data_IF_091759881474
#
_entry.id   IF_091759881474
#
_cell.length_a   1.000
_cell.length_b   1.000
_cell.length_c   1.000
_cell.angle_alpha   90.00
_cell.angle_beta   90.00
_cell.angle_gamma   90.00
#
_symmetry.space_group_name_H-M   'P 1'
#
loop_
_entity.id
_entity.type
_entity.pdbx_description
1 polymer ?
#
# COMPACT_ATOMS: atom_id res chain seq x y z
N UNK A 1 -17.96 -51.42 -35.35
CA UNK A 1 -18.18 -50.77 -36.95
C UNK A 1 -17.98 -50.90 -37.49
N UNK A 2 -16.95 -49.87 -38.15
CA UNK A 2 -15.69 -49.34 -39.08
C UNK A 2 -15.20 -50.85 -39.71
N UNK A 3 -14.63 -51.24 -38.98
CA UNK A 3 -14.23 -53.10 -39.11
C UNK A 3 -14.74 -53.84 -39.71
N UNK A 4 -15.84 -54.22 -39.76
CA UNK A 4 -16.82 -54.91 -40.16
C UNK A 4 -17.37 -54.41 -41.55
N UNK A 5 -17.58 -52.96 -41.71
CA UNK A 5 -17.96 -52.13 -43.33
C UNK A 5 -16.84 -52.69 -44.14
N UNK A 6 -15.45 -52.26 -43.79
CA UNK A 6 -14.66 -52.40 -44.71
C UNK A 6 -14.47 -53.86 -45.34
N UNK A 7 -14.63 -54.93 -44.29
CA UNK A 7 -14.34 -56.33 -44.25
C UNK A 7 -15.55 -56.85 -45.39
N UNK A 8 -16.61 -56.38 -45.40
CA UNK A 8 -18.10 -56.68 -46.37
C UNK A 8 -17.76 -55.81 -47.27
N UNK A 9 -16.97 -54.33 -47.58
CA UNK A 9 -16.65 -53.88 -48.66
C UNK A 9 -15.19 -54.67 -49.61
N UNK A 10 -14.71 -55.34 -48.79
CA UNK A 10 -13.51 -55.95 -49.60
C UNK A 10 -14.03 -57.27 -49.96
N UNK A 11 -15.15 -57.94 -49.27
CA UNK A 11 -15.58 -59.05 -50.31
C UNK A 11 -16.24 -58.73 -51.31
N UNK A 12 -16.94 -57.99 -51.33
CA UNK A 12 -17.83 -56.78 -52.51
C UNK A 12 -16.66 -57.18 -53.27
N UNK A 13 -15.59 -56.24 -53.12
CA UNK A 13 -14.74 -55.87 -54.22
C UNK A 13 -14.53 -57.38 -54.71
N UNK A 14 -13.73 -58.21 -54.12
CA UNK A 14 -13.27 -59.57 -54.45
C UNK A 14 -14.03 -60.61 -55.43
N UNK A 15 -15.47 -60.25 -54.81
CA UNK A 15 -16.73 -61.18 -55.38
C UNK A 15 -16.78 -60.31 -56.97
N UNK A 16 -16.96 -59.26 -57.07
CA UNK A 16 -17.09 -58.03 -58.08
C UNK A 16 -15.54 -58.44 -59.64
N UNK A 17 -14.61 -58.48 -58.93
CA UNK A 17 -12.71 -59.07 -59.67
C UNK A 17 -13.12 -60.33 -59.99
N UNK A 18 -13.38 -61.24 -59.01
CA UNK A 18 -13.71 -62.56 -59.99
C UNK A 18 -15.01 -62.55 -60.60
N UNK A 19 -16.21 -61.95 -61.00
CA UNK A 19 -16.90 -61.85 -62.00
C UNK A 19 -16.41 -61.30 -63.26
N UNK A 20 -15.84 -60.43 -63.45
CA UNK A 20 -15.34 -59.52 -64.15
C UNK A 20 -14.06 -60.52 -64.72
N UNK A 21 -13.52 -61.03 -64.04
CA UNK A 21 -11.99 -61.82 -64.59
C UNK A 21 -12.79 -62.59 -65.77
N UNK A 22 -14.13 -63.50 -65.13
CA UNK A 22 -14.43 -64.70 -66.46
C UNK A 22 -15.37 -63.83 -66.88
N UNK A 23 -14.77 -62.99 -67.42
CA UNK A 23 -15.67 -62.09 -68.98
C UNK A 23 -14.82 -61.70 -69.89
N UNK A 24 -13.71 -61.79 -69.12
CA UNK A 24 -12.56 -60.87 -70.04
C UNK A 24 -11.11 -62.11 -70.30
N UNK A 25 -10.96 -62.54 -71.70
CA UNK A 25 -9.87 -63.43 -71.52
C UNK A 25 -8.75 -62.70 -72.13
N UNK A 26 -8.59 -61.66 -72.07
CA UNK A 26 -7.36 -60.92 -72.76
C UNK A 26 -6.30 -61.12 -71.91
N UNK A 27 -4.89 -61.13 -72.86
CA UNK A 27 -4.11 -61.43 -72.54
C UNK A 27 -2.66 -60.21 -72.71
N UNK A 28 -1.88 -59.67 -71.29
CA UNK A 28 -1.05 -58.27 -71.59
C UNK A 28 0.34 -58.71 -71.71
N UNK A 29 1.00 -58.31 -73.12
CA UNK A 29 2.25 -59.21 -73.31
C UNK A 29 3.51 -57.71 -73.32
N UNK A 30 4.10 -58.37 -72.25
CA UNK A 30 5.81 -57.47 -71.98
C UNK A 30 5.98 -57.99 -73.17
N UNK A 31 6.78 -57.32 -74.15
CA UNK A 31 8.28 -57.89 -74.98
C UNK A 31 9.19 -56.90 -74.36
N UNK A 32 10.68 -57.84 -73.87
CA UNK A 32 11.76 -57.16 -73.22
C UNK A 32 12.48 -58.91 -74.29
N UNK A 33 13.10 -57.60 -75.69
CA UNK A 33 14.04 -59.15 -76.02
C UNK A 33 15.19 -59.54 -75.54
N UNK A 34 15.36 -60.87 -75.39
CA UNK A 34 14.97 -61.69 -76.18
C UNK A 34 13.54 -62.28 -75.38
N UNK A 35 13.23 -61.85 -74.19
CA UNK A 35 11.93 -62.76 -74.05
C UNK A 35 10.97 -61.69 -74.15
N UNK A 36 9.59 -62.91 -73.96
CA UNK A 36 8.24 -62.54 -73.99
C UNK A 36 7.65 -63.23 -72.87
N UNK A 37 6.96 -62.26 -72.02
CA UNK A 37 6.14 -62.52 -70.70
C UNK A 37 5.03 -62.17 -71.11
N UNK A 38 3.83 -63.01 -71.10
CA UNK A 38 2.39 -63.44 -71.33
C UNK A 38 2.12 -63.34 -70.20
N UNK A 39 1.11 -62.22 -69.69
CA UNK A 39 0.33 -62.43 -68.28
C UNK A 39 -0.95 -62.31 -68.70
N UNK A 40 -2.16 -62.55 -68.28
CA UNK A 40 -3.31 -62.67 -67.93
C UNK A 40 -3.65 -61.40 -67.82
N UNK A 41 -4.96 -60.47 -68.37
CA UNK A 41 -5.14 -58.98 -67.75
C UNK A 41 -5.67 -58.97 -66.68
N UNK A 42 -6.41 -60.42 -65.76
CA UNK A 42 -6.97 -59.96 -64.49
C UNK A 42 -5.62 -60.00 -63.42
N UNK A 43 -4.54 -61.19 -63.98
CA UNK A 43 -3.17 -60.65 -63.17
C UNK A 43 -2.58 -59.30 -63.11
N UNK A 44 -2.51 -58.96 -64.55
CA UNK A 44 -1.30 -57.32 -64.43
C UNK A 44 -2.77 -56.64 -63.95
N UNK A 45 -3.76 -56.66 -63.34
CA UNK A 45 -4.52 -55.32 -62.69
C UNK A 45 -4.86 -55.84 -61.42
N UNK A 46 -4.69 -56.93 -61.11
CA UNK A 46 -4.51 -57.09 -59.39
C UNK A 46 -2.89 -56.56 -59.25
N UNK A 47 -1.93 -56.96 -59.85
CA UNK A 47 -0.61 -56.79 -59.67
C UNK A 47 -0.41 -55.35 -59.85
N UNK A 48 -0.70 -54.57 -60.82
CA UNK A 48 -1.40 -53.34 -60.42
C UNK A 48 -1.64 -52.66 -59.71
N UNK A 49 -2.65 -52.85 -58.87
CA UNK A 49 -2.84 -52.23 -58.06
C UNK A 49 -2.70 -52.87 -56.79
N UNK A 50 -1.81 -54.39 -56.31
CA UNK A 50 -0.80 -54.29 -55.68
C UNK A 50 0.19 -52.77 -54.91
N UNK A 51 0.97 -53.09 -56.86
CA UNK A 51 1.90 -52.00 -56.98
C UNK A 51 1.38 -50.48 -56.61
N UNK A 52 0.20 -50.20 -56.56
CA UNK A 52 -0.34 -49.39 -56.21
C UNK A 52 -0.55 -48.55 -54.97
N UNK A 53 -0.94 -50.12 -54.59
CA UNK A 53 -0.88 -49.84 -52.85
C UNK A 53 0.04 -49.72 -51.81
N UNK A 54 1.32 -50.22 -52.39
CA UNK A 54 2.60 -51.07 -51.85
C UNK A 54 2.84 -49.08 -51.84
N UNK A 55 3.25 -48.53 -53.22
CA UNK A 55 3.53 -46.89 -53.47
C UNK A 55 2.90 -45.90 -52.75
N UNK A 56 1.44 -46.16 -52.38
CA UNK A 56 0.67 -45.39 -51.35
C UNK A 56 1.60 -45.70 -50.10
N UNK A 57 1.03 -46.62 -49.65
CA UNK A 57 1.43 -47.10 -48.40
C UNK A 57 3.37 -46.46 -48.45
N UNK A 58 3.92 -46.56 -49.36
CA UNK A 58 5.08 -46.09 -48.93
C UNK A 58 5.59 -44.22 -49.44
N UNK A 59 4.58 -43.71 -49.89
CA UNK A 59 4.28 -42.04 -49.94
C UNK A 59 3.60 -41.77 -48.44
N UNK A 60 2.95 -42.61 -48.49
CA UNK A 60 2.83 -42.64 -46.49
C UNK A 60 3.41 -42.61 -45.45
N UNK A 61 4.08 -43.35 -45.16
CA UNK A 61 5.19 -43.88 -44.50
C UNK A 61 6.28 -42.77 -44.59
N UNK A 62 6.13 -42.37 -45.94
CA UNK A 62 7.71 -41.21 -45.78
C UNK A 62 7.16 -39.98 -45.70
N UNK A 63 5.89 -39.36 -45.97
CA UNK A 63 5.20 -38.02 -45.23
C UNK A 63 4.69 -37.98 -43.73
N UNK A 64 4.52 -39.34 -43.53
CA UNK A 64 4.40 -39.63 -41.69
C UNK A 64 5.58 -39.31 -41.13
N UNK A 65 6.90 -39.42 -41.51
CA UNK A 65 8.12 -39.52 -40.84
C UNK A 65 8.75 -38.19 -41.32
N UNK A 66 8.25 -37.55 -42.44
CA UNK A 66 8.62 -36.52 -42.75
C UNK A 66 7.86 -35.03 -41.80
N UNK A 67 6.79 -35.75 -41.60
CA UNK A 67 5.58 -34.61 -40.24
C UNK A 67 6.02 -34.92 -38.85
N UNK A 68 6.87 -35.89 -38.28
CA UNK A 68 7.10 -36.41 -37.02
C UNK A 68 7.83 -35.30 -35.90
N UNK A 69 8.74 -34.67 -36.74
CA UNK A 69 9.58 -33.72 -36.50
C UNK A 69 8.57 -32.70 -35.98
N UNK A 70 7.80 -31.59 -37.13
CA UNK A 70 6.69 -30.61 -36.36
C UNK A 70 5.77 -31.15 -35.65
N UNK A 71 5.33 -32.56 -35.04
CA UNK A 71 4.63 -32.95 -34.34
C UNK A 71 5.15 -33.03 -32.96
N UNK A 72 6.05 -33.58 -32.67
CA UNK A 72 6.98 -33.97 -31.91
C UNK A 72 7.69 -32.39 -31.57
N UNK A 73 7.91 -31.44 -32.26
CA UNK A 73 8.16 -29.81 -31.83
C UNK A 73 6.93 -29.55 -30.76
N UNK A 74 5.66 -29.46 -31.87
CA UNK A 74 4.29 -28.69 -31.05
C UNK A 74 4.43 -29.69 -30.11
N UNK A 75 4.19 -31.01 -29.54
CA UNK A 75 3.66 -31.45 -28.63
C UNK A 75 4.76 -31.05 -27.36
N UNK A 76 6.53 -30.85 -27.35
CA UNK A 76 6.93 -30.32 -26.81
C UNK A 76 6.76 -28.76 -26.10
N UNK A 77 6.34 -28.02 -27.04
CA UNK A 77 5.84 -26.71 -27.23
C UNK A 77 4.70 -26.67 -26.13
N UNK A 78 3.80 -27.26 -26.41
CA UNK A 78 2.57 -27.63 -25.50
C UNK A 78 2.65 -28.20 -24.60
N UNK A 79 3.30 -29.20 -24.08
CA UNK A 79 3.55 -29.44 -22.74
C UNK A 79 4.19 -28.47 -21.97
N UNK A 80 5.67 -27.38 -22.65
CA UNK A 80 5.98 -26.37 -22.06
C UNK A 80 5.42 -25.51 -21.39
N UNK A 81 4.44 -25.35 -22.30
CA UNK A 81 3.78 -24.00 -22.39
C UNK A 81 2.17 -24.18 -20.86
N UNK A 82 1.88 -25.83 -20.79
CA UNK A 82 0.83 -26.27 -19.77
C UNK A 82 1.80 -26.44 -18.39
N UNK A 83 3.24 -26.69 -18.53
CA UNK A 83 4.07 -27.03 -17.33
C UNK A 83 4.67 -25.36 -17.20
N UNK A 84 4.82 -24.27 -17.66
CA UNK A 84 5.13 -23.24 -17.14
C UNK A 84 3.63 -22.18 -16.76
N UNK A 85 2.53 -22.19 -17.53
CA UNK A 85 1.32 -22.05 -16.71
C UNK A 85 0.55 -22.49 -15.58
N UNK A 86 1.20 -23.96 -15.56
CA UNK A 86 0.82 -25.15 -14.29
C UNK A 86 1.38 -23.85 -13.15
N UNK A 87 3.14 -23.70 -13.40
CA UNK A 87 3.87 -23.00 -12.39
C UNK A 87 3.40 -21.87 -12.24
N UNK A 88 3.11 -20.42 -13.01
CA UNK A 88 2.50 -19.40 -12.98
C UNK A 88 1.73 -19.23 -12.03
N UNK A 89 0.27 -20.46 -12.12
CA UNK A 89 -0.15 -20.30 -11.10
C UNK A 89 -0.08 -21.27 -9.53
N UNK A 90 0.80 -21.78 -9.52
CA UNK A 90 0.97 -22.61 -8.34
C UNK A 90 2.19 -21.05 -7.76
N UNK A 91 3.42 -20.22 -7.97
CA UNK A 91 3.37 -19.21 -7.78
C UNK A 91 2.87 -18.65 -7.38
N UNK A 92 1.86 -17.95 -7.85
CA UNK A 92 0.60 -17.08 -7.51
C UNK A 92 0.20 -17.40 -6.17
N UNK A 93 -0.55 -18.89 -6.35
CA UNK A 93 -0.80 -19.27 -4.94
C UNK A 93 -0.35 -19.25 -3.67
N UNK A 94 1.11 -20.21 -4.26
CA UNK A 94 2.05 -20.11 -2.92
C UNK A 94 2.45 -18.36 -2.52
N UNK A 95 2.85 -17.74 -3.08
CA UNK A 95 2.95 -16.33 -2.57
C UNK A 95 1.73 -15.61 -2.07
N UNK A 96 0.28 -16.21 -2.20
CA UNK A 96 -0.73 -15.61 -1.11
C UNK A 96 -0.48 -16.26 -0.06
N UNK A 97 -0.36 -17.74 0.11
CA UNK A 97 -0.13 -18.57 1.25
C UNK A 97 0.91 -18.18 1.99
N UNK A 98 1.96 -17.61 1.80
CA UNK A 98 3.30 -17.12 2.46
C UNK A 98 4.26 -17.90 2.28
N UNK A 99 4.22 -19.08 1.06
CA UNK A 99 4.86 -20.00 1.08
C UNK A 99 6.45 -19.07 0.39
N UNK A 100 6.97 -18.55 0.63
CA UNK A 100 7.59 -17.53 -0.75
C UNK A 100 9.00 -18.53 -1.23
N UNK A 101 9.73 -19.20 -0.24
CA UNK A 101 10.40 -20.57 -1.15
C UNK A 101 9.97 -21.20 -2.22
N UNK A 102 8.67 -21.43 -1.68
CA UNK A 102 8.00 -22.47 -2.64
C UNK A 102 7.38 -21.65 -4.13
N UNK A 103 6.79 -19.94 -3.96
CA UNK A 103 6.57 -19.19 -4.87
C UNK A 103 7.90 -18.65 -5.71
N UNK A 104 8.70 -18.70 -5.69
CA UNK A 104 10.12 -18.89 -6.16
C UNK A 104 10.58 -19.49 -7.23
N UNK A 105 10.60 -20.84 -6.74
CA UNK A 105 10.44 -21.84 -7.40
C UNK A 105 10.16 -22.09 -8.32
N UNK A 106 9.10 -22.30 -7.98
CA UNK A 106 7.55 -22.40 -9.18
C UNK A 106 7.28 -20.46 -10.24
N UNK A 107 7.87 -19.59 -9.82
CA UNK A 107 8.20 -18.42 -10.37
C UNK A 107 9.37 -18.84 -11.63
N UNK A 108 10.36 -19.75 -11.53
CA UNK A 108 11.33 -19.98 -11.99
C UNK A 108 11.22 -20.85 -13.16
N UNK A 109 9.80 -22.08 -12.65
CA UNK A 109 9.67 -22.62 -13.85
C UNK A 109 8.51 -22.17 -14.94
N UNK A 110 8.12 -21.09 -14.42
CA UNK A 110 6.96 -20.19 -15.23
C UNK A 110 8.07 -19.35 -16.09
N UNK A 111 9.04 -19.11 -15.53
CA UNK A 111 10.09 -17.97 -16.70
C UNK A 111 10.46 -18.80 -17.72
N UNK A 112 10.43 -20.35 -17.98
CA UNK A 112 10.85 -20.71 -18.96
C UNK A 112 9.93 -20.62 -20.17
N UNK A 113 9.22 -20.07 -20.00
CA UNK A 113 7.82 -19.48 -21.18
C UNK A 113 8.39 -17.97 -21.56
N UNK A 114 8.90 -17.53 -22.29
CA UNK A 114 8.94 -15.89 -22.07
C UNK A 114 7.46 -15.21 -21.90
N UNK A 115 6.17 -15.84 -22.72
CA UNK A 115 5.11 -15.20 -22.40
C UNK A 115 4.73 -14.95 -21.20
N UNK A 116 5.24 -15.74 -19.62
CA UNK A 116 5.07 -15.69 -18.37
C UNK A 116 6.42 -15.11 -17.86
N UNK A 117 7.60 -15.18 -18.76
CA UNK A 117 8.88 -14.89 -17.67
C UNK A 117 8.59 -12.99 -17.16
N UNK A 118 8.19 -12.36 -17.81
CA UNK A 118 7.82 -11.02 -17.03
C UNK A 118 6.62 -11.25 -15.58
N UNK A 119 5.94 -11.65 -15.77
CA UNK A 119 4.55 -11.97 -14.64
C UNK A 119 5.43 -12.83 -13.57
N UNK A 120 6.46 -14.11 -13.98
CA UNK A 120 7.34 -14.66 -13.06
C UNK A 120 7.92 -13.94 -12.54
N UNK A 121 8.62 -13.03 -12.53
CA UNK A 121 9.71 -11.98 -12.55
C UNK A 121 9.02 -11.23 -11.11
N UNK A 122 8.06 -10.92 -11.31
CA UNK A 122 7.39 -9.96 -10.64
C UNK A 122 6.99 -10.53 -9.07
N UNK A 123 6.47 -11.94 -9.20
CA UNK A 123 6.34 -12.82 -8.04
C UNK A 123 7.42 -13.27 -7.39
N UNK A 124 8.87 -13.47 -8.18
CA UNK A 124 9.88 -14.24 -7.86
C UNK A 124 10.55 -12.85 -7.30
N UNK A 125 10.54 -11.45 -7.39
CA UNK A 125 10.92 -10.86 -6.75
C UNK A 125 10.16 -10.20 -5.47
N UNK A 126 8.79 -10.57 -5.13
CA UNK A 126 7.91 -9.84 -4.14
C UNK A 126 8.59 -11.59 -3.49
N UNK A 127 8.00 -13.03 -3.59
CA UNK A 127 8.97 -13.69 -3.13
C UNK A 127 10.26 -13.69 -2.41
N UNK A 128 11.38 -12.96 -2.99
CA UNK A 128 12.69 -13.23 -2.33
C UNK A 128 12.89 -12.36 -1.70
N UNK A 129 12.10 -11.06 -1.99
CA UNK A 129 12.19 -9.49 -0.98
C UNK A 129 11.46 -10.00 0.23
N UNK A 130 10.60 -10.74 0.31
CA UNK A 130 9.87 -11.45 1.75
C UNK A 130 11.01 -12.49 2.54
N UNK A 131 11.65 -13.35 1.79
CA UNK A 131 12.48 -13.93 2.64
C UNK A 131 14.15 -13.31 2.77
N UNK A 132 13.66 -11.70 2.73
CA UNK A 132 14.96 -10.82 2.75
C UNK A 132 16.43 -11.34 1.95
N UNK A 133 16.30 -11.05 0.91
CA UNK A 133 17.10 -12.13 -0.37
C UNK A 133 17.38 -11.07 -1.20
N UNK A 134 17.63 -9.56 -1.05
CA UNK A 134 17.68 -8.50 -1.77
C UNK A 134 18.43 -8.93 -3.09
N UNK A 135 19.55 -9.28 -3.18
CA UNK A 135 20.02 -9.80 -4.36
C UNK A 135 19.26 -10.77 -5.93
N UNK A 136 18.32 -11.70 -5.12
CA UNK A 136 17.24 -12.19 -6.37
C UNK A 136 16.56 -11.43 -6.13
N UNK A 137 15.92 -10.58 -5.47
CA UNK A 137 14.99 -10.05 -6.00
C UNK A 137 15.32 -8.97 -6.94
N UNK A 138 16.56 -8.28 -6.92
CA UNK A 138 17.03 -7.37 -7.63
C UNK A 138 17.63 -7.59 -9.70
N UNK A 139 18.27 -9.08 -9.37
CA UNK A 139 17.87 -10.27 -10.06
C UNK A 139 16.91 -10.30 -11.12
N UNK A 140 15.85 -10.53 -10.08
CA UNK A 140 14.53 -10.89 -11.15
C UNK A 140 14.21 -9.62 -11.81
N UNK A 141 13.90 -8.60 -10.72
CA UNK A 141 13.57 -7.12 -11.55
C UNK A 141 14.33 -6.55 -12.79
N UNK A 142 16.03 -6.72 -13.07
CA UNK A 142 16.35 -6.50 -13.76
C UNK A 142 16.27 -7.21 -15.03
N UNK A 143 15.67 -8.46 -15.00
CA UNK A 143 15.25 -9.28 -16.17
C UNK A 143 14.05 -9.10 -16.74
N UNK A 144 13.18 -7.79 -16.24
CA UNK A 144 12.61 -7.26 -17.12
C UNK A 144 11.97 -5.86 -16.95
N UNK A 145 13.39 -4.98 -17.10
CA UNK A 145 13.76 -3.65 -17.10
C UNK A 145 13.71 -3.17 -18.60
N UNK A 146 13.34 -4.01 -19.18
CA UNK A 146 13.84 -3.45 -20.77
C UNK A 146 11.94 -4.08 -21.54
N UNK A 147 11.38 -4.72 -20.37
CA UNK A 147 10.00 -4.82 -20.99
C UNK A 147 8.74 -3.51 -20.82
N UNK A 148 8.55 -3.26 -21.68
CA UNK A 148 7.86 -1.67 -22.00
C UNK A 148 6.23 -1.88 -21.61
N UNK A 149 5.65 -2.97 -21.86
CA UNK A 149 4.00 -3.76 -21.47
C UNK A 149 4.23 -4.06 -20.06
N UNK A 150 5.09 -4.14 -19.46
CA UNK A 150 5.02 -4.55 -17.46
C UNK A 150 5.61 -3.26 -16.88
N UNK A 151 6.15 -2.33 -17.42
CA UNK A 151 6.55 -1.10 -16.75
C UNK A 151 6.29 -0.59 -15.36
N UNK A 152 4.71 -0.37 -15.91
CA UNK A 152 3.77 0.14 -14.94
C UNK A 152 3.91 -0.39 -13.38
N UNK A 153 3.48 -1.70 -13.76
CA UNK A 153 3.75 -3.21 -13.40
C UNK A 153 5.18 -2.82 -12.48
N UNK A 154 6.08 -3.28 -12.62
CA UNK A 154 7.18 -3.08 -12.50
C UNK A 154 7.56 -2.06 -11.47
N UNK A 155 7.30 -0.87 -12.00
CA UNK A 155 7.55 0.44 -10.90
C UNK A 155 6.47 0.56 -9.81
N UNK A 156 5.34 -0.09 -9.68
CA UNK A 156 4.78 -0.34 -8.67
C UNK A 156 5.53 -1.37 -7.63
N UNK A 157 5.73 -2.46 -8.34
CA UNK A 157 6.55 -3.37 -7.16
C UNK A 157 7.99 -2.89 -7.02
N UNK A 158 8.72 -1.99 -7.53
CA UNK A 158 9.50 -1.72 -6.79
C UNK A 158 9.91 -0.70 -5.54
N UNK A 159 8.39 0.11 -6.16
CA UNK A 159 8.29 1.32 -4.94
C UNK A 159 7.40 0.65 -3.86
N UNK A 160 6.81 -0.81 -3.85
CA UNK A 160 6.22 -1.35 -2.60
C UNK A 160 7.57 -1.71 -2.01
N UNK A 161 8.76 -2.51 -3.04
CA UNK A 161 9.75 -3.05 -2.32
C UNK A 161 10.57 -2.31 -1.48
N UNK A 162 10.71 -1.33 -2.29
CA UNK A 162 12.14 -0.22 -1.34
C UNK A 162 10.76 0.55 -0.23
N UNK A 163 9.41 0.74 -0.39
CA UNK A 163 9.19 1.61 0.95
C UNK A 163 9.15 0.40 2.23
N UNK A 164 9.21 -0.98 1.74
CA UNK A 164 9.17 -2.09 2.86
C UNK A 164 10.60 -2.35 3.54
N UNK A 165 11.57 -1.65 2.61
CA UNK A 165 13.45 -1.73 2.97
C UNK A 165 13.21 -0.81 3.53
N UNK A 166 12.62 0.72 4.20
CA UNK A 166 12.65 1.37 4.54
C UNK A 166 13.61 2.44 3.52
N UNK A 167 13.78 2.11 2.29
CA UNK A 167 14.76 3.08 1.45
C UNK A 167 13.60 4.39 0.26
N UNK A 168 13.14 5.44 1.07
CA UNK A 168 12.42 6.28 0.70
C UNK A 168 13.18 7.29 -0.71
N UNK A 169 14.15 7.27 -0.92
CA UNK A 169 14.41 7.96 -2.04
C UNK A 169 14.43 7.01 -3.47
N UNK A 170 14.63 5.92 -3.60
CA UNK A 170 14.40 5.19 -4.56
C UNK A 170 13.27 5.21 -4.45
N UNK A 171 12.23 4.89 -3.98
CA UNK A 171 10.58 4.67 -4.23
C UNK A 171 10.34 5.76 -4.61
N UNK A 172 10.37 7.23 -4.13
CA UNK A 172 10.13 8.35 -4.70
C UNK A 172 10.69 8.72 -6.33
N UNK A 173 11.93 7.93 -6.77
CA UNK A 173 12.14 8.49 -7.90
C UNK A 173 11.36 6.79 -9.05
N UNK A 174 11.22 6.19 -8.64
CA UNK A 174 10.32 4.94 -9.26
C UNK A 174 8.99 5.30 -9.07
N UNK A 175 8.68 6.41 -8.11
CA UNK A 175 6.85 7.01 -8.37
C UNK A 175 7.20 8.12 -9.32
N UNK A 176 7.98 9.13 -9.60
CA UNK A 176 8.58 10.45 -10.36
C UNK A 176 8.09 9.31 -11.51
N UNK A 177 9.02 8.47 -11.83
CA UNK A 177 9.06 8.10 -13.36
C UNK A 177 7.61 7.14 -13.42
N UNK A 178 6.96 6.77 -12.70
CA UNK A 178 5.39 6.27 -12.76
C UNK A 178 4.90 7.30 -13.26
N UNK A 179 4.61 8.43 -12.35
CA UNK A 179 3.69 9.73 -13.10
C UNK A 179 3.82 10.49 -14.22
N UNK A 180 5.48 10.52 -15.01
CA UNK A 180 5.41 10.54 -15.73
C UNK A 180 5.21 9.73 -17.20
N UNK A 181 4.45 9.14 -17.12
CA UNK A 181 3.73 8.25 -17.67
C UNK A 181 2.54 8.62 -17.99
N UNK A 182 2.03 9.81 -17.13
CA UNK A 182 0.64 10.44 -17.37
C UNK A 182 -0.45 9.50 -16.22
N UNK A 183 -0.10 8.49 -15.98
CA UNK A 183 -1.23 7.32 -15.48
C UNK A 183 -1.32 7.82 -13.53
N UNK A 184 -1.92 8.10 -13.62
CA UNK A 184 -2.24 8.90 -11.60
C UNK A 184 -2.93 7.65 -11.26
N UNK A 185 -2.18 6.24 -10.63
CA UNK A 185 -2.42 5.41 -10.03
C UNK A 185 -2.92 5.69 -8.52
N UNK A 186 -3.82 5.73 -7.96
CA UNK A 186 -4.73 5.57 -6.40
C UNK A 186 -3.48 5.04 -5.93
N UNK A 187 -2.83 3.78 -6.17
CA UNK A 187 -2.09 2.63 -4.80
C UNK A 187 -0.88 3.56 -5.21
N UNK A 188 -0.31 3.92 -6.67
CA UNK A 188 1.15 4.85 -6.53
C UNK A 188 0.85 5.84 -5.44
N UNK A 189 0.09 6.79 -5.57
CA UNK A 189 0.03 7.97 -4.31
C UNK A 189 -0.32 7.33 -3.16
N UNK A 190 -0.79 6.14 -2.22
CA UNK A 190 -0.59 5.93 -1.28
C UNK A 190 0.79 5.26 -1.32
N UNK A 191 1.62 4.37 -1.66
CA UNK A 191 3.39 4.39 -1.79
C UNK A 191 3.62 5.95 -1.65
N UNK A 192 3.63 6.51 -2.39
CA UNK A 192 4.27 7.63 -2.67
C UNK A 192 3.94 8.39 -1.04
N UNK A 193 3.45 8.55 -0.91
CA UNK A 193 2.47 9.26 0.50
C UNK A 193 3.34 8.24 1.62
N UNK A 194 3.24 7.09 1.95
CA UNK A 194 4.22 6.47 2.50
C UNK A 194 6.15 6.43 2.40
N UNK A 195 6.30 6.88 1.59
CA UNK A 195 7.56 6.80 1.31
C UNK A 195 7.67 8.72 1.68
N UNK A 196 7.08 9.50 1.15
CA UNK A 196 7.36 11.01 1.66
C UNK A 196 7.13 10.83 3.78
N UNK A 197 6.36 9.84 4.23
CA UNK A 197 6.13 9.93 5.31
C UNK A 197 7.44 9.28 6.09
N UNK A 198 7.78 8.27 5.70
CA UNK A 198 9.85 7.67 5.90
C UNK A 198 10.64 8.66 5.92
N UNK A 199 10.41 9.45 4.90
CA UNK A 199 11.53 10.52 4.22
C UNK A 199 11.02 11.79 5.07
N UNK A 200 9.85 11.76 5.57
CA UNK A 200 9.33 12.93 6.74
C UNK A 200 9.01 14.46 6.03
N UNK A 201 8.95 14.11 4.63
CA UNK A 201 8.12 15.06 3.65
C UNK A 201 7.42 15.59 3.99
N UNK A 202 6.75 15.97 4.99
CA UNK A 202 5.43 16.43 5.44
C UNK A 202 4.60 16.93 4.79
N UNK A 203 5.23 18.83 4.03
CA UNK A 203 4.42 18.89 3.11
C UNK A 203 3.82 18.21 2.00
N UNK A 204 4.47 17.47 1.48
CA UNK A 204 4.06 16.14 0.54
C UNK A 204 3.40 15.24 0.73
N UNK A 205 3.59 15.33 1.96
CA UNK A 205 2.38 13.86 3.05
C UNK A 205 1.10 14.52 2.68
N UNK A 206 0.87 15.84 3.13
CA UNK A 206 -0.12 17.07 3.73
C UNK A 206 -1.28 16.82 2.74
N UNK A 207 0.11 17.35 0.77
CA UNK A 207 -0.81 17.25 -0.44
C UNK A 207 -1.45 15.89 -1.03
N UNK A 208 -0.51 14.67 -0.56
CA UNK A 208 -0.56 13.56 -1.30
C UNK A 208 -2.37 12.78 -0.53
N UNK A 209 -2.40 13.19 1.29
CA UNK A 209 -3.20 12.91 2.18
C UNK A 209 -4.71 14.02 1.44
N UNK A 210 -4.67 15.00 0.95
CA UNK A 210 -6.10 15.91 0.12
C UNK A 210 -5.86 15.21 -0.88
N UNK A 211 -5.22 14.88 -1.78
CA UNK A 211 -5.46 14.10 -3.09
C UNK A 211 -6.44 13.22 -2.99
N UNK A 212 -5.81 12.00 -1.81
CA UNK A 212 -6.36 10.29 -1.80
C UNK A 212 -8.01 11.01 -0.98
N UNK A 213 -8.02 11.80 0.08
CA UNK A 213 -9.34 12.14 0.39
C UNK A 213 -10.37 12.30 -0.37
N UNK A 214 -9.88 13.17 -1.42
CA UNK A 214 -10.88 13.65 -2.87
C UNK A 214 -11.18 12.54 -3.30
N UNK A 215 -10.74 11.30 -3.11
CA UNK A 215 -10.85 10.05 -4.13
C UNK A 215 -11.59 8.89 -3.02
N UNK A 216 -11.53 9.61 -1.83
CA UNK A 216 -12.05 8.10 -0.87
C UNK A 216 -11.15 7.35 -0.66
N UNK A 217 -9.77 7.66 -1.07
CA UNK A 217 -8.73 6.33 -1.13
C UNK A 217 -8.24 5.96 0.20
N UNK A 218 -8.18 6.83 0.88
CA UNK A 218 -8.10 6.86 2.66
C UNK A 218 -8.84 6.51 3.74
N UNK A 219 -8.75 5.63 4.48
CA UNK A 219 -9.93 5.95 5.57
C UNK A 219 -9.88 6.84 6.39
N UNK A 220 -10.99 7.60 7.09
CA UNK A 220 -10.83 9.13 7.85
C UNK A 220 -9.87 9.23 9.09
N UNK A 221 -9.98 8.16 9.93
CA UNK A 221 -9.49 7.90 10.94
C UNK A 221 -7.53 7.77 10.14
N UNK A 222 -7.12 7.31 9.28
CA UNK A 222 -5.85 7.05 9.30
C UNK A 222 -5.34 8.92 8.60
N UNK A 223 -6.58 8.85 7.87
CA UNK A 223 -5.88 10.89 6.99
C UNK A 223 -6.15 11.72 8.26
N UNK A 224 -6.76 11.66 8.97
CA UNK A 224 -6.63 12.47 10.34
C UNK A 224 -5.36 12.22 11.17
N UNK A 225 -5.16 10.92 11.30
CA UNK A 225 -3.63 10.83 12.24
C UNK A 225 -2.57 11.28 11.01
N UNK A 226 -2.62 10.75 9.87
CA UNK A 226 -1.17 11.76 8.91
C UNK A 226 -1.17 12.97 9.19
N UNK A 227 -2.13 13.64 9.23
CA UNK A 227 -2.29 15.20 9.06
C UNK A 227 -1.82 15.58 10.74
N UNK A 228 -2.64 15.37 11.91
CA UNK A 228 -2.30 14.93 13.05
C UNK A 228 -0.84 14.81 13.40
N UNK A 229 -0.12 14.37 12.94
CA UNK A 229 1.58 14.31 12.39
C UNK A 229 2.26 14.77 11.89
N UNK A 230 1.49 15.22 10.52
CA UNK A 230 2.40 15.87 9.81
C UNK A 230 2.47 17.33 10.24
N UNK A 231 1.35 18.16 10.86
CA UNK A 231 1.11 19.05 11.84
C UNK A 231 2.01 19.40 12.72
N UNK A 232 1.82 18.66 13.83
CA UNK A 232 2.92 18.16 15.36
C UNK A 232 4.59 18.40 14.63
N UNK A 233 4.79 17.74 13.42
CA UNK A 233 6.17 17.62 13.12
C UNK A 233 6.61 19.15 12.43
N UNK A 234 5.82 19.86 11.33
CA UNK A 234 5.75 20.86 11.17
C UNK A 234 6.12 21.76 11.87
N UNK A 235 5.38 22.36 13.39
CA UNK A 235 4.39 23.03 14.39
C UNK A 235 6.29 23.01 15.21
N UNK A 236 6.26 21.75 15.57
CA UNK A 236 7.70 20.97 16.40
C UNK A 236 9.42 21.69 15.83
N UNK A 237 9.40 21.94 14.40
CA UNK A 237 10.32 21.72 13.62
C UNK A 237 11.20 22.89 14.64
N UNK A 238 12.95 22.82 15.05
CA UNK A 238 13.28 23.56 15.87
C UNK A 238 14.16 24.48 15.47
N UNK A 239 13.77 24.78 13.98
CA UNK A 239 14.88 25.57 13.21
C UNK A 239 13.43 26.78 12.82
N UNK A 240 12.26 27.01 13.25
CA UNK A 240 11.42 27.71 12.87
C UNK A 240 11.74 29.02 14.05
N UNK A 241 11.62 30.61 12.72
CA UNK A 241 11.48 31.33 14.19
C UNK A 241 9.96 31.87 13.71
N UNK A 242 9.78 33.06 14.77
CA UNK A 242 8.29 33.42 14.83
C UNK A 242 7.41 33.44 13.46
N UNK A 243 7.99 34.48 12.44
CA UNK A 243 7.73 33.92 11.15
C UNK A 243 7.33 32.86 10.67
N UNK A 244 8.14 31.70 10.69
CA UNK A 244 7.80 30.92 9.99
C UNK A 244 6.96 29.67 10.37
N UNK A 245 6.28 29.61 11.94
CA UNK A 245 5.47 29.12 12.44
C UNK A 245 4.45 29.79 11.94
N UNK A 246 4.20 31.19 11.74
CA UNK A 246 2.58 31.98 10.99
C UNK A 246 2.53 31.57 9.75
N UNK A 247 3.68 31.30 8.91
CA UNK A 247 3.73 31.08 7.72
C UNK A 247 2.55 29.75 7.66
N UNK A 248 3.82 28.50 8.13
CA UNK A 248 3.19 26.97 8.43
C UNK A 248 1.55 27.11 9.35
N UNK A 249 0.82 27.75 9.43
CA UNK A 249 -0.21 27.75 10.49
C UNK A 249 -1.45 28.61 9.28
N UNK A 250 -0.78 29.71 8.59
CA UNK A 250 -1.22 30.46 7.85
C UNK A 250 -1.50 28.94 6.30
N UNK A 251 -0.76 28.42 6.11
CA UNK A 251 -1.20 27.40 5.20
C UNK A 251 -1.70 26.17 5.38
N UNK A 252 -2.37 25.85 6.96
CA UNK A 252 -3.22 24.82 7.46
C UNK A 252 -4.79 25.31 7.01
N UNK A 253 -5.54 24.39 6.17
CA UNK A 253 -6.42 24.60 5.76
C UNK A 253 -7.58 24.78 7.29
N UNK A 254 -9.25 25.42 7.04
CA UNK A 254 -9.79 26.27 7.56
C UNK A 254 -10.18 24.91 8.57
N UNK A 255 -10.92 23.81 8.15
CA UNK A 255 -11.31 22.91 8.19
C UNK A 255 -10.28 22.13 9.59
N UNK A 256 -8.97 21.94 9.63
CA UNK A 256 -8.24 21.39 10.26
C UNK A 256 -7.79 22.61 11.21
N UNK A 257 -7.62 23.58 10.83
CA UNK A 257 -7.22 24.90 12.28
C UNK A 257 -8.31 24.48 13.21
N UNK A 258 -9.00 24.33 12.90
CA UNK A 258 -10.80 24.44 14.40
C UNK A 258 -10.11 22.33 15.13
N UNK A 259 -9.25 22.03 14.00
CA UNK A 259 -9.29 20.44 14.97
C UNK A 259 -8.13 20.60 16.14
N UNK A 260 -8.47 20.23 17.35
CA UNK A 260 -8.02 20.44 19.21
C UNK A 260 -6.53 20.42 18.92
N UNK A 261 -6.17 19.33 18.49
CA UNK A 261 -5.11 18.80 18.76
C UNK A 261 -4.07 19.42 17.71
N UNK A 262 -4.64 19.93 16.30
CA UNK A 262 -3.82 20.96 15.83
C UNK A 262 -3.66 22.28 16.43
N UNK A 263 -4.82 22.72 16.87
CA UNK A 263 -5.21 24.12 17.54
C UNK A 263 -3.98 24.17 18.82
N UNK A 264 -4.57 23.02 19.73
CA UNK A 264 -3.21 23.18 20.68
C UNK A 264 -1.72 22.93 20.16
N UNK A 265 -1.39 22.33 19.44
CA UNK A 265 -0.01 22.07 19.38
C UNK A 265 0.43 23.66 18.76
N UNK A 266 -0.63 23.96 17.52
CA UNK A 266 0.15 25.54 16.96
C UNK A 266 0.32 26.46 18.27
N UNK A 267 -0.64 26.35 19.19
CA UNK A 267 -0.89 27.32 20.12
C UNK A 267 0.56 27.06 21.17
N UNK A 268 0.67 26.14 20.96
CA UNK A 268 2.11 25.73 22.17
C UNK A 268 3.15 25.67 21.63
N UNK A 269 3.34 25.93 20.23
CA UNK A 269 4.20 26.22 18.85
C UNK A 269 4.40 27.84 19.70
N UNK A 270 3.36 28.71 19.18
CA UNK A 270 3.42 29.92 19.56
C UNK A 270 4.31 30.63 20.87
N UNK A 271 3.47 29.62 21.52
CA UNK A 271 3.91 30.23 23.07
C UNK A 271 4.98 30.20 23.62
N UNK A 272 6.07 28.92 23.32
CA UNK A 272 7.46 28.41 23.00
C UNK A 272 8.11 29.67 22.49
N UNK A 273 7.46 30.38 21.77
CA UNK A 273 7.80 31.76 20.71
C UNK A 273 8.02 32.78 21.29
N UNK A 274 6.79 33.11 22.38
CA UNK A 274 6.54 34.37 22.65
C UNK A 274 5.73 34.62 22.48
N UNK A 275 4.52 34.04 21.03
CA UNK A 275 3.70 35.04 20.75
C UNK A 275 2.00 34.67 20.96
N UNK A 276 2.15 34.62 22.60
CA UNK A 276 0.80 34.25 23.34
C UNK A 276 -0.11 35.12 22.98
N UNK A 277 -0.57 36.03 22.00
CA UNK A 277 -1.61 36.57 21.99
C UNK A 277 -2.23 35.50 20.23
N UNK A 278 -1.51 35.46 19.34
CA UNK A 278 -1.83 35.01 18.45
C UNK A 278 -2.11 33.54 19.05
N UNK A 279 -1.32 32.52 19.94
CA UNK A 279 -1.52 31.79 20.41
C UNK A 279 -3.16 31.52 21.12
N UNK A 280 -3.28 33.02 21.71
CA UNK A 280 -4.66 32.74 22.40
C UNK A 280 -6.19 33.22 21.23
N UNK A 281 -5.98 33.53 20.12
CA UNK A 281 -6.65 33.92 19.00
C UNK A 281 -6.48 32.36 18.74
N UNK A 282 -5.78 31.55 18.09
CA UNK A 282 -6.19 30.63 18.06
C UNK A 282 -7.03 29.58 18.23
N UNK A 283 -6.52 29.11 19.77
CA UNK A 283 -7.40 28.62 21.37
C UNK A 283 -8.52 29.13 21.41
N UNK A 284 -9.01 30.17 21.37
CA UNK A 284 -10.20 31.33 21.46
C UNK A 284 -11.27 30.74 20.14
N UNK A 285 -10.48 30.33 19.03
CA UNK A 285 -11.69 30.15 17.52
C UNK A 285 -11.85 28.42 17.65
N UNK A 286 -10.62 27.25 17.96
CA UNK A 286 -10.90 26.30 18.19
C UNK A 286 -11.80 26.01 19.67
N UNK A 287 -11.94 26.36 20.49
CA UNK A 287 -13.20 26.68 21.40
C UNK A 287 -14.26 26.75 20.79
N UNK A 288 -14.68 28.00 20.05
CA UNK A 288 -16.08 28.05 19.43
C UNK A 288 -16.47 27.05 18.77
N UNK A 289 -15.68 26.51 18.07
CA UNK A 289 -16.08 25.22 17.00
C UNK A 289 -16.07 23.65 17.85
N UNK A 290 -15.58 23.91 18.90
CA UNK A 290 -15.23 22.37 19.65
C UNK A 290 -14.98 22.56 21.55
N UNK A 291 -15.24 21.88 22.35
CA UNK A 291 -14.47 21.87 24.02
C UNK A 291 -13.51 20.75 23.12
N UNK A 292 -12.99 21.17 24.25
CA UNK A 292 -11.57 20.16 24.30
C UNK A 292 -10.31 20.62 25.48
N UNK A 293 -10.26 19.63 26.48
CA UNK A 293 -9.57 19.82 27.24
C UNK A 293 -7.95 20.12 26.98
N UNK A 294 -7.58 19.94 26.19
CA UNK A 294 -5.71 20.41 25.62
C UNK A 294 -6.12 21.72 24.72
N UNK A 295 -7.06 22.12 24.57
CA UNK A 295 -6.97 23.18 23.78
C UNK A 295 -7.20 24.41 24.73
N UNK A 296 -8.03 24.01 26.34
CA UNK A 296 -8.08 24.96 27.55
C UNK A 296 -6.89 25.06 28.28
N UNK A 297 -5.87 23.76 28.15
CA UNK A 297 -4.92 23.98 28.93
C UNK A 297 -3.77 24.58 28.09
N UNK A 298 -3.96 25.19 26.23
CA UNK A 298 -3.05 25.74 25.96
C UNK A 298 -3.38 27.03 26.28
N UNK A 299 -4.97 27.26 26.22
CA UNK A 299 -4.76 28.84 26.76
C UNK A 299 -4.47 29.39 27.70
N UNK A 300 -4.13 28.28 29.08
CA UNK A 300 -3.50 28.54 30.21
C UNK A 300 -2.02 28.92 30.24
N UNK A 301 -1.19 28.38 28.90
CA UNK A 301 0.25 28.56 28.83
C UNK A 301 0.34 29.99 27.74
N UNK A 302 -0.99 30.46 26.89
CA UNK A 302 -0.70 31.80 26.26
C UNK A 302 -1.11 32.73 27.34
N UNK A 303 -1.33 33.06 28.77
CA UNK A 303 -1.44 33.75 29.57
C UNK A 303 -0.92 35.08 29.41
N UNK A 304 -1.44 36.61 29.15
CA UNK A 304 -1.37 37.31 29.03
C UNK A 304 -0.17 37.73 30.21
N UNK A 305 0.45 39.39 30.01
CA UNK A 305 1.95 39.86 31.33
C UNK A 305 0.19 40.06 32.11
N UNK A 306 1.17 39.97 33.75
CA UNK A 306 0.80 40.44 35.02
C UNK A 306 -0.04 41.43 34.86
N UNK A 307 -0.87 42.05 35.28
CA UNK A 307 -1.58 43.22 35.18
C UNK A 307 -2.43 43.73 33.84
N UNK A 308 -2.04 43.16 32.95
CA UNK A 308 -2.58 43.08 31.95
C UNK A 308 -4.16 42.96 31.50
N UNK A 309 -5.00 44.26 30.75
CA UNK A 309 -6.13 43.83 30.57
C UNK A 309 -6.17 42.78 29.45
N UNK A 310 -5.65 42.28 29.08
CA UNK A 310 -5.31 41.17 28.06
C UNK A 310 -5.75 39.62 29.38
N UNK A 311 -5.02 40.09 30.02
CA UNK A 311 -4.96 38.86 31.33
C UNK A 311 -6.71 38.70 31.82
N UNK A 312 -6.79 39.93 32.64
CA UNK A 312 -8.39 39.94 32.62
C UNK A 312 -9.59 39.92 32.04
N UNK A 313 -9.34 39.84 30.57
CA UNK A 313 -10.19 39.40 29.27
C UNK A 313 -9.88 37.85 29.41
N UNK A 314 -9.13 37.21 29.46
CA UNK A 314 -8.80 36.19 29.87
C UNK A 314 -10.05 35.21 30.48
N UNK A 315 -9.69 35.74 31.61
CA UNK A 315 -10.49 35.44 33.37
C UNK A 315 -11.88 35.74 32.77
N UNK A 316 -12.48 36.67 32.44
CA UNK A 316 -13.80 36.48 32.08
C UNK A 316 -14.32 35.79 31.06
N UNK A 317 -13.64 35.62 29.92
CA UNK A 317 -13.97 34.20 29.04
C UNK A 317 -13.80 33.18 29.34
N UNK A 318 -12.86 32.61 30.73
CA UNK A 318 -12.90 31.33 31.13
C UNK A 318 -14.29 31.45 32.44
N UNK A 319 -14.82 32.27 32.52
CA UNK A 319 -15.85 32.62 33.75
C UNK A 319 -17.04 32.05 32.76
N UNK A 320 -17.19 32.87 31.61
CA UNK A 320 -17.87 32.36 30.83
C UNK A 320 -18.27 31.10 30.58
N UNK A 321 -17.52 30.54 29.88
CA UNK A 321 -16.69 29.08 29.97
C UNK A 321 -16.83 28.00 30.62
N UNK A 322 -16.81 27.90 32.12
CA UNK A 322 -17.48 27.88 33.27
C UNK A 322 -18.65 27.56 33.61
N UNK A 323 -19.64 28.46 33.09
CA UNK A 323 -20.94 28.30 33.21
C UNK A 323 -21.53 27.51 32.15
N UNK A 324 -21.10 27.30 31.05
CA UNK A 324 -21.50 26.41 30.02
C UNK A 324 -20.51 24.98 30.44
N UNK A 325 -19.83 24.92 30.96
CA UNK A 325 -18.83 23.46 31.57
C UNK A 325 -18.86 23.49 32.47
N UNK A 326 -19.95 23.41 33.63
CA UNK A 326 -19.76 23.23 35.02
C UNK A 326 -18.61 21.76 35.29
N UNK A 327 -18.17 22.01 36.49
CA UNK A 327 -16.74 21.08 37.02
C UNK A 327 -16.30 20.78 35.82
N UNK A 328 -15.47 21.42 35.01
CA UNK A 328 -14.58 20.77 34.37
C UNK A 328 -13.21 21.25 35.02
N UNK A 329 -12.31 19.97 35.58
CA UNK A 329 -10.65 20.44 36.05
C UNK A 329 -10.17 21.17 35.06
N UNK A 330 -10.00 21.17 34.37
CA UNK A 330 -9.20 21.54 33.12
C UNK A 330 -9.09 22.81 33.08
N UNK A 331 -10.59 23.13 32.71
CA UNK A 331 -10.83 24.85 33.24
C UNK A 331 -10.92 25.41 34.36
N UNK A 332 -11.50 24.93 35.35
CA UNK A 332 -10.75 25.33 36.61
C UNK A 332 -9.61 25.15 37.09
N UNK A 333 -8.50 24.89 36.66
CA UNK A 333 -7.24 24.72 36.83
C UNK A 333 -6.11 26.19 35.91
N UNK A 334 -7.30 26.49 34.73
CA UNK A 334 -6.71 27.12 33.85
C UNK A 334 -7.46 28.53 34.27
N UNK A 335 -8.29 28.80 35.03
CA UNK A 335 -8.47 29.95 35.74
C UNK A 335 -8.19 29.96 36.91
N UNK A 336 -7.52 29.38 37.47
CA UNK A 336 -6.70 29.15 39.07
C UNK A 336 -5.50 29.92 38.08
N UNK A 337 -5.15 29.71 37.74
CA UNK A 337 -3.63 29.84 37.21
C UNK A 337 -3.47 31.16 36.67
N UNK A 338 -4.53 31.40 35.90
CA UNK A 338 -4.57 32.94 35.46
C UNK A 338 -5.06 33.73 36.43
N UNK A 339 -6.12 33.48 37.55
CA UNK A 339 -6.39 34.16 38.93
C UNK A 339 -4.72 34.24 39.29
N UNK A 340 -4.15 33.61 39.66
CA UNK A 340 -2.83 33.49 40.87
C UNK A 340 -1.89 34.40 39.57
N UNK A 341 -1.73 34.37 38.46
CA UNK A 341 -0.90 35.28 37.67
C UNK A 341 -1.29 36.57 37.39
N UNK A 342 -2.71 37.05 37.81
CA UNK A 342 -3.15 38.34 37.93
C UNK A 342 -3.59 38.56 39.38
N UNK A 343 -2.60 37.92 40.40
CA UNK A 343 -2.57 38.06 41.78
C UNK A 343 -4.20 38.49 42.75
N UNK A 344 -4.83 37.50 41.97
CA UNK A 344 -6.60 37.50 42.48
C UNK A 344 -6.10 36.35 43.12
N UNK A 345 -5.97 36.64 44.57
CA UNK A 345 -5.45 35.43 45.75
C UNK A 345 -6.65 34.70 45.80
N UNK A 346 -7.94 35.38 46.60
CA UNK A 346 -9.29 34.77 46.76
C UNK A 346 -9.99 33.72 45.58
N UNK A 347 -9.83 34.15 44.49
CA UNK A 347 -10.54 33.57 42.97
C UNK A 347 -9.38 32.67 42.66
N UNK A 348 -8.35 32.67 42.45
CA UNK A 348 -7.19 31.76 42.63
C UNK A 348 -7.41 30.36 43.54
N UNK A 349 -7.66 30.64 44.89
CA UNK A 349 -7.37 29.32 45.59
C UNK A 349 -9.05 28.70 45.74
N UNK A 350 -9.91 29.21 45.73
CA UNK A 350 -11.03 28.58 45.32
C UNK A 350 -10.93 27.93 44.11
N UNK A 351 -11.06 28.38 43.04
CA UNK A 351 -10.87 27.90 41.60
C UNK A 351 -9.57 26.50 41.43
N UNK A 352 -8.82 26.40 42.24
CA UNK A 352 -7.75 25.66 42.26
C UNK A 352 -7.81 24.39 43.48
N UNK A 353 -8.58 24.75 44.43
CA UNK A 353 -8.96 23.66 45.07
C UNK A 353 -10.11 22.83 44.80
N UNK A 354 -11.19 24.00 43.86
CA UNK A 354 -12.38 23.20 43.54
C UNK A 354 -11.33 22.15 42.04
N UNK A 355 -10.88 22.80 41.19
CA UNK A 355 -10.00 21.93 40.21
C UNK A 355 -9.23 20.50 41.09
N UNK A 356 -8.70 20.77 41.91
CA UNK A 356 -8.13 19.45 42.74
C UNK A 356 -9.20 18.62 43.16
N UNK A 357 -10.48 18.82 43.87
CA UNK A 357 -11.33 18.40 43.83
C UNK A 357 -12.05 17.42 43.17
N UNK A 358 -11.82 18.09 41.74
CA UNK A 358 -12.89 17.24 40.35
C UNK A 358 -11.29 16.72 39.83
N UNK A 359 -10.30 17.15 40.20
CA UNK A 359 -9.39 16.31 39.06
C UNK A 359 -9.45 14.81 39.13
N UNK A 360 -8.87 14.31 38.45
CA UNK A 360 -9.27 12.70 37.91
C UNK A 360 -8.09 11.96 37.88
N UNK A 361 -7.03 13.10 36.89
CA UNK A 361 -6.28 12.64 36.32
C UNK A 361 -4.65 12.79 37.23
N UNK A 362 -3.72 12.02 37.85
CA UNK A 362 -2.74 12.37 38.47
C UNK A 362 -1.72 13.61 37.69
N UNK A 363 -1.51 13.76 36.77
CA UNK A 363 -0.80 14.85 36.26
C UNK A 363 -1.69 16.42 36.11
N UNK A 364 -3.35 16.09 36.41
CA UNK A 364 -3.79 17.73 36.68
C UNK A 364 -3.40 17.85 38.55
N UNK A 365 -3.61 16.72 39.11
CA UNK A 365 -3.73 17.00 40.70
C UNK A 365 -2.32 17.48 40.96
N UNK A 366 -1.18 16.94 40.14
CA UNK A 366 0.32 17.13 40.50
C UNK A 366 0.09 19.01 40.18
N UNK A 367 -0.04 19.11 38.99
CA UNK A 367 -0.41 21.17 38.53
C UNK A 367 -1.14 21.62 39.87
N UNK A 368 -1.98 21.04 40.04
CA UNK A 368 -2.84 22.00 41.19
C UNK A 368 -2.45 22.49 42.08
N UNK A 369 -1.79 21.20 42.79
CA UNK A 369 -1.24 21.46 43.83
C UNK A 369 0.38 22.11 43.75
N UNK A 370 1.39 22.24 42.60
CA UNK A 370 1.43 22.78 42.29
C UNK A 370 1.15 24.42 42.36
N UNK A 371 0.26 25.04 41.67
CA UNK A 371 0.08 26.11 41.75
C UNK A 371 -0.57 27.07 43.19
N UNK A 372 -1.32 25.67 43.95
CA UNK A 372 -1.95 26.03 45.52
C UNK A 372 -0.39 26.34 46.15
N UNK A 373 0.74 25.68 45.77
CA UNK A 373 1.77 25.61 46.65
C UNK A 373 2.61 27.01 46.62
N UNK A 374 2.81 27.65 44.83
CA UNK A 374 2.92 29.07 44.48
C UNK A 374 2.34 30.15 45.01
N UNK A 375 0.57 30.20 45.32
CA UNK A 375 -0.12 30.50 45.85
C UNK A 375 -0.03 31.14 47.45
N UNK A 376 0.30 29.93 48.39
CA UNK A 376 0.51 29.81 49.61
C UNK A 376 1.90 30.59 49.93
N UNK A 377 3.03 30.09 49.10
CA UNK A 377 4.28 30.99 48.86
C UNK A 377 3.98 32.45 48.76
N UNK A 378 3.33 32.96 47.65
CA UNK A 378 3.02 34.17 47.37
C UNK A 378 2.41 35.13 48.61
N UNK A 379 1.54 34.40 49.90
CA UNK A 379 0.83 34.83 50.05
C UNK A 379 1.77 34.94 51.78
N UNK A 380 3.26 34.04 51.79
CA UNK A 380 3.76 34.17 52.71
C UNK A 380 3.44 32.54 53.73
N UNK A 381 2.74 32.05 53.41
CA UNK A 381 2.03 30.73 54.21
C UNK A 381 3.33 29.66 53.80
N UNK A 382 4.14 29.26 54.52
CA UNK A 382 5.08 28.46 54.36
C UNK A 382 5.04 27.20 54.62
N UNK A 383 3.93 26.83 55.82
CA UNK A 383 3.98 25.32 55.91
C UNK A 383 2.78 24.73 54.84
N UNK A 384 1.62 25.81 54.64
CA UNK A 384 0.75 25.51 53.27
C UNK A 384 1.36 24.82 52.22
N UNK A 385 2.37 25.95 51.82
CA UNK A 385 3.31 25.70 50.25
C UNK A 385 3.80 24.18 50.34
N UNK A 386 4.58 24.63 52.02
CA UNK A 386 5.70 23.31 52.00
C UNK A 386 4.83 21.45 51.71
N UNK A 387 3.13 21.64 52.31
CA UNK A 387 2.49 20.76 51.90
C UNK A 387 2.37 20.55 51.10
N UNK A 388 1.22 21.67 50.15
CA UNK A 388 1.29 21.53 48.54
C UNK A 388 2.36 20.83 47.74
N UNK A 389 3.56 21.09 47.58
CA UNK A 389 5.01 20.92 47.25
C UNK A 389 5.21 19.74 47.51
N UNK A 390 4.83 18.76 48.61
CA UNK A 390 5.40 17.43 49.04
C UNK A 390 4.04 16.64 48.46
N UNK A 391 2.55 17.21 48.22
CA UNK A 391 1.44 16.89 47.62
C UNK A 391 1.99 16.14 46.37
N UNK A 392 2.22 17.32 45.74
CA UNK A 392 2.93 17.60 44.07
C UNK A 392 3.95 16.55 43.79
N UNK A 393 4.86 16.28 44.53
CA UNK A 393 5.95 15.63 44.13
C UNK A 393 5.83 14.02 44.34
N UNK A 394 4.66 13.67 45.69
CA UNK A 394 3.77 12.11 45.54
C UNK A 394 2.87 11.97 44.69
N UNK A 395 2.33 12.81 44.22
CA UNK A 395 1.42 12.34 42.72
C UNK A 395 2.12 12.32 41.55
N UNK A 396 3.41 12.58 41.43
CA UNK A 396 4.57 11.69 40.44
C UNK A 396 4.93 10.09 40.71
N UNK A 397 4.30 9.69 41.82
CA UNK A 397 4.28 8.47 41.91
C UNK A 397 3.36 6.93 41.12
N UNK A 398 2.59 8.22 41.51
CA UNK A 398 1.04 7.02 41.47
C UNK A 398 0.00 7.03 39.50
#
# INVERSE_FOLDING_TARGET
MRLLLWLVALMAAAIGIAVTARFNPGNVVFFYPPHRIDLSLNLFVVLAFLLFLVLYGLVRAVRATLGMPERVAQYRYRKREREANRGLREALKALFEGRFGHAEKAAMRAADLPENAGLAALIGARAAHRMREPVRRDAWLAGIVHDQSLKTARLMTVTELLVDDHKPEGALEAVAELNASGQRHIHALQWAMKANQQARNWPEVLRLVRILDKRNALHPALSARLREMAYDALLSEGGHDAESIRRVWAGVPSGDRVKPYIAARAAAALNARGLHDDARGIVEDALKAGWDERVVRAYREAAGPEGSATLLAQIENCETWLRAHPNDPELELTLGSLCLRQKLWGKAQRYLEQALSDATEPHMVREAHLKLAQLHEALGQREDADKHYRLCALATVL
#
